data_IF_907625450568
#
_entry.id   IF_907625450568
#
_cell.length_a   1.000
_cell.length_b   1.000
_cell.length_c   1.000
_cell.angle_alpha   90.00
_cell.angle_beta   90.00
_cell.angle_gamma   90.00
#
_symmetry.space_group_name_H-M   'P 1'
#
loop_
_entity.id
_entity.type
_entity.pdbx_description
1 polymer ?
#
# COMPACT_ATOMS: atom_id res chain seq x y z
N UNK A 1 28.28 -21.87 -23.46
CA UNK A 1 27.67 -21.41 -22.42
C UNK A 1 26.06 -21.31 -22.03
N UNK A 2 25.78 -22.18 -21.46
CA UNK A 2 24.48 -22.05 -21.04
C UNK A 2 23.59 -21.40 -20.22
N UNK A 3 22.83 -20.56 -20.93
CA UNK A 3 21.86 -19.29 -20.10
C UNK A 3 21.02 -19.92 -19.36
N UNK A 4 21.33 -20.25 -18.28
CA UNK A 4 20.29 -20.81 -16.98
C UNK A 4 19.22 -19.79 -16.96
N UNK A 5 18.07 -19.59 -17.22
CA UNK A 5 17.01 -19.14 -16.94
C UNK A 5 16.61 -19.11 -15.53
N UNK A 6 16.70 -17.83 -14.70
CA UNK A 6 15.96 -17.79 -13.56
C UNK A 6 14.35 -17.68 -13.55
N UNK A 7 14.40 -18.84 -13.50
CA UNK A 7 12.76 -19.05 -12.98
C UNK A 7 12.45 -18.61 -11.50
N UNK A 8 11.51 -17.84 -11.48
CA UNK A 8 11.20 -17.30 -10.32
C UNK A 8 10.38 -18.41 -9.18
N UNK A 9 10.73 -19.06 -8.32
CA UNK A 9 9.91 -20.29 -7.51
C UNK A 9 9.23 -20.43 -7.84
N UNK A 10 8.33 -21.22 -8.78
CA UNK A 10 6.63 -21.38 -8.65
C UNK A 10 6.30 -22.20 -7.45
N UNK A 11 5.70 -21.47 -6.18
CA UNK A 11 5.38 -22.34 -5.09
C UNK A 11 4.22 -22.31 -5.31
N UNK A 12 4.14 -23.22 -5.63
CA UNK A 12 2.42 -23.86 -5.36
C UNK A 12 2.29 -24.56 -3.96
N UNK A 13 2.44 -23.47 -3.52
CA UNK A 13 1.94 -23.27 -1.97
C UNK A 13 0.67 -24.25 -1.82
N UNK A 14 0.38 -24.98 -1.08
CA UNK A 14 -0.65 -25.94 -1.21
C UNK A 14 -2.28 -24.90 -0.27
N UNK A 15 -1.26 -23.59 0.56
CA UNK A 15 -2.25 -22.95 1.30
C UNK A 15 -2.32 -21.18 0.82
N UNK A 16 -3.30 -20.29 1.07
CA UNK A 16 -3.31 -19.13 0.25
C UNK A 16 -1.60 -18.42 0.71
N UNK A 17 -1.27 -17.26 0.22
CA UNK A 17 -0.03 -16.62 0.85
C UNK A 17 -1.13 -15.38 1.77
N UNK A 18 -0.74 -15.11 2.78
CA UNK A 18 -1.24 -14.45 3.63
C UNK A 18 -0.15 -12.78 3.43
N UNK A 19 -1.30 -12.05 3.45
CA UNK A 19 -0.51 -10.31 3.45
C UNK A 19 -1.06 -9.74 4.61
N UNK A 20 -0.18 -8.71 4.66
CA UNK A 20 -0.83 -8.09 5.96
C UNK A 20 -0.41 -6.55 5.49
N UNK A 21 -1.19 -5.89 5.57
CA UNK A 21 -1.39 -4.53 5.17
C UNK A 21 -1.40 -3.37 6.66
N UNK A 22 -0.14 -2.28 6.88
CA UNK A 22 0.04 -2.10 8.20
C UNK A 22 -0.03 -0.27 7.86
N UNK A 23 -0.65 0.16 8.45
CA UNK A 23 -1.71 1.37 8.34
C UNK A 23 -2.39 2.24 9.53
N UNK A 24 -3.19 3.34 9.00
CA UNK A 24 -3.97 4.10 9.12
C UNK A 24 -5.64 4.14 8.50
N UNK A 25 -6.53 3.24 9.34
CA UNK A 25 -7.83 3.79 8.63
C UNK A 25 -8.36 5.12 9.02
N UNK A 26 -8.95 6.50 8.66
CA UNK A 26 -9.96 7.57 9.04
C UNK A 26 -11.07 7.53 9.03
N UNK A 27 -12.03 8.50 9.81
CA UNK A 27 -12.96 8.89 8.94
C UNK A 27 -12.53 10.02 8.34
N UNK A 28 -13.20 9.72 7.02
CA UNK A 28 -13.35 10.68 5.89
C UNK A 28 -14.43 11.68 6.31
N UNK A 29 -14.72 12.67 5.80
CA UNK A 29 -16.17 13.64 6.29
C UNK A 29 -15.85 14.84 4.54
N UNK A 30 -16.61 14.58 3.45
CA UNK A 30 -16.66 15.10 2.53
C UNK A 30 -18.13 15.80 2.52
N UNK A 31 -17.40 17.60 1.98
CA UNK A 31 -18.81 18.31 1.96
C UNK A 31 -18.56 19.80 2.81
N UNK A 32 -19.44 20.50 2.95
CA UNK A 32 -19.10 21.85 3.84
C UNK A 32 -20.38 22.27 4.58
N UNK A 33 -19.96 23.02 5.58
CA UNK A 33 -21.30 23.23 6.81
C UNK A 33 -22.29 23.48 6.28
N UNK A 34 -22.60 24.29 4.90
CA UNK A 34 -23.80 24.79 4.39
C UNK A 34 -24.90 23.69 3.48
N UNK A 35 -23.34 22.80 2.89
CA UNK A 35 -24.49 21.64 2.48
C UNK A 35 -24.52 20.08 3.10
N UNK A 36 -23.81 19.92 3.85
CA UNK A 36 -23.64 19.35 4.80
C UNK A 36 -22.47 18.04 4.48
N UNK A 37 -22.27 17.12 5.16
CA UNK A 37 -20.99 16.33 4.91
C UNK A 37 -21.67 14.71 4.69
N UNK A 38 -20.88 14.32 3.57
CA UNK A 38 -21.25 12.69 3.78
C UNK A 38 -19.96 12.02 4.62
N UNK A 39 -19.89 11.26 5.07
CA UNK A 39 -19.49 10.27 5.69
C UNK A 39 -18.65 9.00 5.16
N UNK A 40 -17.41 8.53 5.05
CA UNK A 40 -16.60 7.52 4.63
C UNK A 40 -15.45 7.08 4.68
N UNK A 41 -14.93 5.92 5.00
CA UNK A 41 -13.94 5.57 5.75
C UNK A 41 -12.55 5.35 4.23
N UNK A 42 -11.59 6.24 5.05
CA UNK A 42 -10.17 6.10 3.87
C UNK A 42 -8.84 6.54 4.52
N UNK A 43 -7.59 5.86 3.51
CA UNK A 43 -6.40 5.61 4.36
C UNK A 43 -5.38 4.82 3.29
N UNK A 44 -4.39 5.22 3.03
CA UNK A 44 -3.63 4.98 1.59
C UNK A 44 -3.13 2.92 1.53
N UNK A 45 -3.02 2.85 3.10
CA UNK A 45 -3.09 1.25 3.11
C UNK A 45 -4.17 0.33 2.99
N UNK A 46 -5.55 1.05 3.76
CA UNK A 46 -6.83 0.54 3.38
C UNK A 46 -7.11 0.20 1.97
N UNK A 47 -7.00 1.55 1.41
CA UNK A 47 -7.55 1.60 -0.06
C UNK A 47 -6.87 0.25 -0.42
N UNK A 48 -5.54 0.24 -0.75
CA UNK A 48 -4.42 -1.15 -1.10
C UNK A 48 -4.95 -2.27 -0.89
N UNK A 49 -5.09 -2.57 0.62
CA UNK A 49 -5.60 -3.50 1.26
C UNK A 49 -7.30 -4.09 0.42
N UNK A 50 -8.18 -3.19 0.27
CA UNK A 50 -9.34 -3.74 -0.31
C UNK A 50 -9.32 -3.65 -1.82
N UNK A 51 -8.40 -3.22 -2.24
CA UNK A 51 -8.08 -3.34 -3.94
C UNK A 51 -7.43 -4.81 -4.08
N UNK A 52 -6.52 -5.04 -3.42
CA UNK A 52 -5.65 -5.99 -3.41
C UNK A 52 -6.46 -7.61 -2.76
N UNK A 53 -7.79 -7.27 -1.91
CA UNK A 53 -8.54 -8.07 -1.90
C UNK A 53 -9.82 -8.69 -3.10
N UNK A 54 -10.36 -7.49 -3.49
CA UNK A 54 -10.88 -7.76 -4.55
C UNK A 54 -10.34 -8.24 -6.00
N UNK A 55 -8.99 -7.91 -5.98
CA UNK A 55 -8.56 -8.40 -7.10
C UNK A 55 -8.30 -10.05 -6.99
N UNK A 56 -8.05 -10.32 -5.76
CA UNK A 56 -7.45 -11.53 -5.53
C UNK A 56 -8.40 -12.82 -4.38
N UNK A 57 -8.77 -14.20 -5.31
CA UNK A 57 -9.64 -14.79 -4.88
C UNK A 57 -8.83 -15.38 -3.63
N UNK A 58 -9.37 -15.75 -2.01
CA UNK A 58 -9.12 -15.60 -1.26
C UNK A 58 -8.62 -17.04 -0.87
N UNK A 59 -9.07 -17.66 -2.38
CA UNK A 59 -7.84 -19.13 -1.90
C UNK A 59 -6.52 -18.78 -2.48
N UNK A 60 -6.39 -17.76 -3.20
CA UNK A 60 -4.51 -17.14 -3.69
C UNK A 60 -4.45 -16.83 -2.77
N UNK A 61 -4.96 -15.30 -1.88
CA UNK A 61 -4.66 -14.33 -1.24
C UNK A 61 -5.70 -14.14 -0.27
N UNK A 62 -5.14 -14.20 1.07
CA UNK A 62 -6.24 -13.62 2.77
C UNK A 62 -4.89 -12.25 2.93
N UNK A 63 -5.74 -11.25 2.40
CA UNK A 63 -5.36 -10.19 3.23
C UNK A 63 -6.36 -9.74 4.19
N UNK A 64 -5.31 -9.32 5.17
CA UNK A 64 -5.17 -8.59 6.67
C UNK A 64 -5.15 -7.24 6.76
N UNK A 65 -5.58 -6.16 7.77
CA UNK A 65 -5.31 -5.04 8.36
C UNK A 65 -5.07 -5.23 9.24
N UNK A 66 -3.56 -4.54 9.41
CA UNK A 66 -3.40 -4.48 10.86
C UNK A 66 -2.78 -2.91 11.31
N UNK A 67 -3.85 -2.93 12.53
CA UNK A 67 -3.85 -1.17 12.79
C UNK A 67 -4.29 -0.89 14.36
N UNK A 68 -4.88 -0.16 14.88
CA UNK A 68 -5.33 0.02 15.90
C UNK A 68 -6.62 0.96 16.07
N UNK A 69 -7.83 0.67 16.64
CA UNK A 69 -9.09 1.42 16.87
C UNK A 69 -10.06 1.48 17.96
N UNK A 70 -10.59 2.47 18.17
CA UNK A 70 -11.32 2.06 19.70
C UNK A 70 -12.27 1.66 20.07
N UNK A 71 -13.09 2.27 20.88
CA UNK A 71 -14.40 1.10 21.23
C UNK A 71 -15.75 2.07 20.52
N UNK A 72 -15.38 2.72 20.29
CA UNK A 72 -16.68 3.11 19.31
C UNK A 72 -17.31 2.85 18.08
N UNK A 73 -18.38 3.84 17.81
CA UNK A 73 -19.17 3.03 16.40
C UNK A 73 -18.55 3.35 15.23
N UNK A 74 -17.38 3.77 15.21
CA UNK A 74 -16.71 4.34 13.74
C UNK A 74 -15.77 3.74 13.83
N UNK A 75 -15.12 3.36 14.74
CA UNK A 75 -14.37 1.99 14.52
C UNK A 75 -14.79 0.57 14.94
N UNK A 76 -16.17 0.25 15.01
CA UNK A 76 -16.70 -0.86 14.93
C UNK A 76 -17.30 -0.87 13.38
N UNK A 77 -17.70 0.71 12.74
CA UNK A 77 -18.01 0.29 11.35
C UNK A 77 -16.73 0.42 10.53
N UNK A 78 -16.12 0.62 10.50
CA UNK A 78 -14.63 0.51 9.85
C UNK A 78 -14.03 -1.18 9.84
N UNK A 79 -14.22 -1.33 10.83
CA UNK A 79 -13.79 -2.99 10.70
C UNK A 79 -15.23 -3.97 10.10
N UNK A 80 -16.13 -3.68 10.39
CA UNK A 80 -17.10 -3.99 9.24
C UNK A 80 -17.24 -3.66 8.11
N UNK A 81 -16.87 -2.63 7.44
CA UNK A 81 -16.25 -2.45 5.88
C UNK A 81 -15.28 -3.09 5.65
N UNK A 82 -14.23 -3.35 6.18
CA UNK A 82 -13.09 -4.23 6.35
C UNK A 82 -13.32 -5.59 5.88
N UNK A 83 -14.12 -6.24 6.90
CA UNK A 83 -15.02 -7.40 6.91
C UNK A 83 -15.97 -7.70 5.50
N UNK A 84 -16.79 -7.05 5.54
CA UNK A 84 -17.50 -6.43 3.80
C UNK A 84 -16.72 -6.79 2.64
N UNK A 85 -15.43 -5.96 2.67
CA UNK A 85 -14.57 -6.05 1.53
C UNK A 85 -13.41 -7.27 1.34
N UNK A 86 -13.80 -8.30 2.36
CA UNK A 86 -13.44 -9.34 2.20
C UNK A 86 -11.87 -8.65 3.21
N UNK A 87 -11.41 -7.88 3.88
CA UNK A 87 -9.83 -7.91 4.57
C UNK A 87 -9.99 -8.26 5.68
N UNK A 88 -9.47 -8.98 6.79
CA UNK A 88 -9.02 -9.74 7.75
C UNK A 88 -9.31 -8.48 9.09
N UNK A 89 -9.53 -8.29 9.90
CA UNK A 89 -9.52 -7.90 11.15
C UNK A 89 -8.86 -8.46 12.20
N UNK A 90 -8.52 -9.66 12.38
CA UNK A 90 -7.82 -10.57 13.34
C UNK A 90 -6.64 -10.14 14.21
N UNK A 91 -6.10 -9.16 13.35
CA UNK A 91 -4.89 -8.65 14.46
C UNK A 91 -5.36 -6.98 14.45
N UNK A 92 -6.46 -6.53 14.38
CA UNK A 92 -6.52 -5.17 14.58
C UNK A 92 -6.90 -4.64 16.31
N UNK A 93 -5.86 -4.09 16.88
CA UNK A 93 -6.35 -3.82 18.30
C UNK A 93 -7.58 -2.57 18.34
N UNK A 94 -7.59 -3.05 19.82
CA UNK A 94 -8.67 -2.08 20.45
C UNK A 94 -8.32 -1.41 21.45
N UNK A 95 -8.63 -0.76 21.49
CA UNK A 95 -7.59 0.74 22.57
C UNK A 95 -9.01 1.55 23.12
N UNK A 96 -9.22 0.80 24.88
CA UNK A 96 -9.94 1.52 25.23
C UNK A 96 -10.61 3.32 25.35
N UNK A 97 -11.15 4.10 25.01
CA UNK A 97 -11.09 5.26 25.31
C UNK A 97 -10.39 6.00 23.97
N UNK A 98 -9.63 5.30 22.98
CA UNK A 98 -9.25 5.91 21.77
C UNK A 98 -10.38 6.04 20.63
N UNK A 99 -9.73 6.88 19.73
CA UNK A 99 -10.53 6.83 18.52
C UNK A 99 -9.89 6.97 17.18
N UNK A 100 -10.47 6.50 16.41
CA UNK A 100 -10.23 6.89 14.52
C UNK A 100 -9.67 8.41 14.36
N UNK A 101 -8.61 8.22 13.45
CA UNK A 101 -8.30 9.87 12.74
C UNK A 101 -9.70 10.08 11.91
N UNK A 102 -9.70 11.31 11.76
CA UNK A 102 -10.83 12.29 10.68
C UNK A 102 -9.96 12.96 9.90
N UNK A 103 -10.38 12.80 9.10
CA UNK A 103 -9.79 14.24 8.00
C UNK A 103 -11.62 15.10 7.00
N UNK A 104 -11.37 15.92 6.92
CA UNK A 104 -12.34 16.53 5.82
C UNK A 104 -12.00 17.15 4.40
N UNK A 105 -12.87 16.80 3.23
CA UNK A 105 -12.52 17.45 2.07
C UNK A 105 -12.86 18.09 2.06
N UNK A 106 -12.66 19.21 1.86
CA UNK A 106 -13.53 20.53 1.24
C UNK A 106 -13.10 20.86 -0.14
N UNK A 107 -13.80 20.87 -1.15
CA UNK A 107 -13.54 21.44 -2.53
C UNK A 107 -14.27 22.84 -2.79
N UNK A 108 -13.34 23.82 -2.78
CA UNK A 108 -13.13 25.27 -3.42
C UNK A 108 -14.79 25.12 -4.76
N UNK A 109 -14.65 26.46 -5.20
CA UNK A 109 -15.61 27.15 -5.82
C UNK A 109 -14.60 27.17 -7.63
N UNK A 110 -13.22 26.51 -7.30
CA UNK A 110 -12.55 26.23 -8.53
C UNK A 110 -12.63 24.90 -8.74
N UNK A 111 -12.80 23.83 -7.68
CA UNK A 111 -12.92 22.30 -8.08
C UNK A 111 -11.76 22.07 -6.95
N UNK A 112 -10.63 22.98 -6.73
CA UNK A 112 -9.53 22.68 -5.69
C UNK A 112 -9.80 21.93 -4.34
N UNK A 113 -8.95 21.23 -4.01
CA UNK A 113 -9.36 20.41 -2.55
C UNK A 113 -8.38 20.02 -1.47
N UNK A 114 -8.80 21.23 -0.21
CA UNK A 114 -8.37 21.06 0.82
C UNK A 114 -8.35 20.01 1.77
N UNK A 115 -7.64 19.40 2.22
CA UNK A 115 -7.77 18.59 3.57
C UNK A 115 -7.49 19.28 5.36
N UNK A 116 -8.11 18.97 6.00
CA UNK A 116 -7.77 19.45 6.90
C UNK A 116 -8.29 18.38 7.85
N UNK A 117 -6.64 17.62 8.98
CA UNK A 117 -6.80 16.33 9.51
C UNK A 117 -6.91 16.74 10.83
N UNK A 118 -7.36 15.54 12.02
CA UNK A 118 -7.92 15.44 13.13
C UNK A 118 -7.06 14.38 13.47
N UNK A 119 -5.68 14.35 13.60
CA UNK A 119 -5.57 12.13 13.67
C UNK A 119 -4.42 12.40 14.78
N UNK A 120 -3.66 13.49 15.54
CA UNK A 120 -2.69 13.81 16.58
C UNK A 120 -2.64 12.90 17.55
N UNK A 121 -4.05 12.06 18.03
CA UNK A 121 -4.29 10.87 18.96
C UNK A 121 -4.76 10.24 18.48
N UNK A 122 -5.13 9.25 16.88
CA UNK A 122 -5.41 8.87 16.65
C UNK A 122 -4.91 7.56 17.21
N UNK A 123 -5.90 6.95 17.12
CA UNK A 123 -5.62 5.34 18.20
C UNK A 123 -4.57 4.55 17.82
N UNK A 124 -4.58 4.48 15.60
CA UNK A 124 -3.11 4.20 14.82
C UNK A 124 -2.06 4.14 15.10
N UNK A 125 -1.79 5.62 15.74
CA UNK A 125 -0.88 6.01 16.45
C UNK A 125 0.03 4.85 17.16
N UNK A 126 -0.84 4.53 18.26
CA UNK A 126 -0.37 3.48 19.21
C UNK A 126 -0.03 1.70 18.40
N UNK A 127 -0.51 1.91 17.44
CA UNK A 127 -0.72 0.08 16.86
C UNK A 127 0.24 -0.76 17.98
N UNK A 128 1.51 -0.04 17.81
CA UNK A 128 2.71 -1.28 18.31
C UNK A 128 3.29 -0.78 19.70
N UNK A 129 2.26 0.11 20.37
CA UNK A 129 2.92 0.73 21.42
C UNK A 129 3.03 -0.25 22.55
N UNK A 130 3.63 -0.45 23.72
CA UNK A 130 3.07 -1.32 25.28
C UNK A 130 2.78 -2.50 25.01
N UNK A 131 2.87 -3.70 25.96
CA UNK A 131 3.13 -4.65 26.40
C UNK A 131 2.10 -5.57 25.32
N UNK A 132 0.86 -4.76 25.48
CA UNK A 132 -0.06 -5.13 24.12
C UNK A 132 -0.23 -5.03 22.79
N UNK A 133 0.84 -4.97 22.66
CA UNK A 133 1.49 -5.27 21.39
C UNK A 133 2.43 -6.39 21.22
N UNK A 134 2.98 -7.05 21.92
CA UNK A 134 3.61 -7.85 22.06
C UNK A 134 3.24 -8.85 20.84
N UNK A 135 2.22 -9.64 20.79
CA UNK A 135 1.30 -10.80 20.35
C UNK A 135 1.55 -10.29 19.21
N UNK A 136 0.86 -8.81 18.70
CA UNK A 136 1.10 -8.51 17.44
C UNK A 136 2.03 -8.58 16.56
N UNK A 137 3.57 -7.86 17.37
CA UNK A 137 4.25 -7.75 16.40
C UNK A 137 5.44 -9.47 16.51
N UNK A 138 4.71 -10.26 17.38
CA UNK A 138 5.13 -11.47 16.95
C UNK A 138 4.37 -11.86 16.03
N UNK A 139 3.10 -11.86 15.54
CA UNK A 139 2.44 -12.22 14.26
C UNK A 139 2.40 -11.77 13.11
N UNK A 140 3.18 -10.77 13.00
CA UNK A 140 4.11 -10.11 11.44
C UNK A 140 4.63 -11.36 10.84
N UNK A 141 5.69 -12.02 12.00
CA UNK A 141 6.20 -13.40 11.55
C UNK A 141 5.34 -14.31 10.55
N UNK A 142 4.04 -14.31 10.82
CA UNK A 142 3.13 -15.33 10.39
C UNK A 142 2.74 -15.03 8.86
N UNK A 143 2.61 -13.83 8.46
CA UNK A 143 3.02 -13.44 7.03
C UNK A 143 3.64 -13.89 6.02
N UNK A 144 3.42 -13.88 4.34
CA UNK A 144 4.24 -13.94 3.65
C UNK A 144 5.09 -12.82 2.89
N UNK A 145 3.71 -11.88 3.12
CA UNK A 145 3.86 -10.25 2.95
C UNK A 145 3.62 -9.41 3.53
N UNK A 146 4.24 -8.08 4.00
CA UNK A 146 3.82 -6.99 4.94
C UNK A 146 3.72 -6.22 4.11
N UNK A 147 2.72 -5.22 3.90
CA UNK A 147 2.89 -3.84 3.13
C UNK A 147 2.89 -3.04 3.84
N UNK A 148 4.00 -1.91 4.00
CA UNK A 148 3.40 -0.86 4.62
C UNK A 148 4.01 0.65 3.71
N UNK A 149 3.22 1.57 4.23
CA UNK A 149 3.71 3.01 3.42
C UNK A 149 4.65 3.88 4.64
N UNK A 150 5.17 4.96 3.45
CA UNK A 150 5.89 6.11 4.58
C UNK A 150 4.97 6.91 5.31
N UNK A 151 3.36 6.65 5.29
CA UNK A 151 2.60 7.03 6.31
C UNK A 151 2.47 6.60 7.32
N UNK A 152 2.67 4.91 6.77
CA UNK A 152 2.44 3.85 8.01
C UNK A 152 3.89 4.13 9.21
N UNK A 153 5.11 4.70 9.14
CA UNK A 153 5.72 5.21 9.67
C UNK A 153 5.88 6.56 10.39
N UNK A 154 5.23 7.17 9.71
CA UNK A 154 4.84 8.89 10.10
C UNK A 154 4.37 8.74 10.87
N UNK A 155 3.07 7.61 11.19
CA UNK A 155 1.74 8.32 12.21
C UNK A 155 2.75 7.78 13.69
N UNK A 156 3.07 6.91 13.74
CA UNK A 156 3.20 5.97 15.04
C UNK A 156 4.39 6.88 15.81
N UNK A 157 4.24 6.59 17.20
CA UNK A 157 5.32 7.12 17.87
C UNK A 157 6.91 6.54 17.42
N UNK A 158 7.83 7.45 17.92
CA UNK A 158 9.29 6.90 18.16
C UNK A 158 9.35 6.02 18.60
N UNK A 159 8.95 5.05 19.96
CA UNK A 159 8.81 3.69 20.43
C UNK A 159 8.01 3.02 19.41
N UNK A 160 7.05 2.92 18.95
CA UNK A 160 6.38 2.26 18.35
C UNK A 160 6.87 1.83 16.98
N UNK A 161 7.31 2.78 16.14
CA UNK A 161 8.21 2.75 15.05
C UNK A 161 9.53 1.93 15.20
N UNK A 162 9.89 2.10 16.27
CA UNK A 162 11.52 1.32 16.52
C UNK A 162 10.82 -0.39 16.83
N UNK A 163 9.84 -0.32 17.30
CA UNK A 163 9.07 -1.97 18.05
C UNK A 163 8.75 -2.60 16.92
N UNK A 164 8.36 -1.72 15.43
CA UNK A 164 8.03 -2.57 13.92
C UNK A 164 9.10 -3.06 13.68
N UNK A 165 9.87 -1.91 13.54
CA UNK A 165 11.26 -2.21 12.66
C UNK A 165 11.68 -3.24 13.20
N UNK A 166 12.10 -3.84 14.57
CA UNK A 166 12.68 -4.74 15.18
C UNK A 166 11.77 -6.22 14.50
N UNK A 167 10.85 -5.96 14.98
CA UNK A 167 9.70 -6.98 14.19
C UNK A 167 9.52 -7.36 12.63
N UNK A 168 9.81 -6.51 12.27
CA UNK A 168 10.10 -6.37 10.61
C UNK A 168 11.30 -7.15 10.64
N UNK A 169 12.39 -7.02 11.21
CA UNK A 169 13.58 -7.22 11.10
C UNK A 169 13.57 -9.25 11.23
N UNK A 170 12.51 -9.27 12.12
CA UNK A 170 12.60 -10.93 12.90
C UNK A 170 11.58 -11.41 12.07
N UNK A 171 10.56 -10.82 11.31
CA UNK A 171 9.39 -11.58 10.24
C UNK A 171 10.32 -11.94 8.76
N UNK A 172 11.30 -11.17 8.43
CA UNK A 172 12.05 -10.86 7.49
C UNK A 172 12.93 -12.35 7.56
N UNK A 173 13.92 -12.49 8.23
CA UNK A 173 14.45 -14.00 8.93
C UNK A 173 13.44 -14.64 9.11
N UNK A 174 12.56 -15.09 9.45
CA UNK A 174 11.49 -15.80 9.01
C UNK A 174 11.36 -16.29 7.55
N UNK A 175 11.42 -15.51 6.49
CA UNK A 175 10.85 -15.29 5.28
C UNK A 175 9.98 -14.42 4.83
N UNK A 176 9.75 -13.99 5.45
CA UNK A 176 8.33 -12.81 5.54
C UNK A 176 9.02 -11.41 4.21
N UNK A 177 8.78 -11.88 3.03
CA UNK A 177 8.78 -9.94 2.46
C UNK A 177 8.41 -8.90 2.93
N UNK A 178 9.10 -7.88 2.79
CA UNK A 178 8.62 -6.67 3.05
C UNK A 178 7.99 -5.48 1.58
N UNK A 179 6.81 -5.10 1.50
CA UNK A 179 6.63 -4.44 0.65
C UNK A 179 6.43 -3.11 0.98
N UNK A 180 7.36 -1.48 0.43
CA UNK A 180 6.99 -0.71 0.83
C UNK A 180 6.72 0.69 -0.08
N UNK A 181 5.29 1.16 0.03
CA UNK A 181 5.13 2.56 -0.97
C UNK A 181 5.71 3.70 -0.32
N UNK A 182 6.24 4.82 -1.02
CA UNK A 182 6.86 5.88 -0.48
C UNK A 182 5.94 6.49 0.62
N UNK A 183 5.25 7.10 -0.51
CA UNK A 183 3.51 7.76 0.31
C UNK A 183 3.98 9.05 1.21
N UNK A 184 5.28 9.94 0.62
CA UNK A 184 5.53 10.83 1.60
C UNK A 184 4.68 12.11 1.90
N UNK A 185 4.57 12.48 3.39
CA UNK A 185 4.19 13.62 3.83
C UNK A 185 4.73 14.29 4.57
N UNK A 186 5.61 15.33 4.16
CA UNK A 186 5.90 16.28 5.08
C UNK A 186 5.77 16.87 6.44
N UNK A 187 4.34 16.97 6.12
CA UNK A 187 3.58 17.75 7.41
C UNK A 187 3.56 16.55 8.71
N UNK A 188 3.86 15.22 8.23
CA UNK A 188 3.81 14.14 9.16
C UNK A 188 5.18 13.85 10.10
N UNK A 189 6.14 14.74 9.40
CA UNK A 189 7.46 14.67 10.14
C UNK A 189 7.75 15.73 10.83
N UNK A 190 8.89 15.81 11.44
CA UNK A 190 9.51 16.91 12.29
C UNK A 190 10.34 17.40 11.15
N UNK A 191 11.32 16.43 10.78
CA UNK A 191 11.70 17.35 9.40
C UNK A 191 12.43 16.07 8.01
N UNK A 192 12.61 16.32 7.24
CA UNK A 192 12.92 15.43 5.92
C UNK A 192 13.73 15.05 6.65
N UNK A 193 14.53 15.36 7.57
CA UNK A 193 16.11 13.96 7.77
C UNK A 193 15.59 12.93 8.70
N UNK A 194 14.73 13.37 9.51
CA UNK A 194 13.69 12.21 10.30
C UNK A 194 12.99 11.31 9.32
N UNK A 195 12.66 11.81 8.53
CA UNK A 195 11.88 10.93 7.14
C UNK A 195 13.02 9.98 6.44
N UNK A 196 13.99 10.58 6.11
CA UNK A 196 15.16 10.09 5.34
C UNK A 196 15.36 8.61 6.30
N UNK A 197 16.01 8.88 7.76
CA UNK A 197 16.42 7.99 8.55
C UNK A 197 15.76 6.91 8.92
N UNK A 198 14.20 7.10 9.11
CA UNK A 198 13.22 6.13 9.17
C UNK A 198 12.89 5.24 7.89
N UNK A 199 13.13 6.10 6.32
CA UNK A 199 13.06 5.74 5.06
C UNK A 199 13.88 4.26 4.68
N UNK A 200 15.35 5.07 5.18
CA UNK A 200 16.73 3.97 5.43
C UNK A 200 16.20 3.03 6.18
N UNK A 201 15.92 2.92 7.14
CA UNK A 201 15.90 2.33 7.99
C UNK A 201 15.20 0.90 7.50
N UNK A 202 13.94 1.31 6.92
CA UNK A 202 12.60 0.23 6.40
C UNK A 202 13.32 -0.14 5.32
N UNK A 203 13.73 0.63 4.17
CA UNK A 203 14.32 0.40 2.77
C UNK A 203 15.19 -0.99 2.81
N UNK A 204 16.32 -0.86 4.17
CA UNK A 204 16.97 -2.23 4.60
C UNK A 204 16.39 -3.37 4.27
N UNK A 205 15.00 -3.30 4.85
CA UNK A 205 14.48 -4.46 4.67
C UNK A 205 13.53 -4.80 3.76
N UNK A 206 13.34 -3.91 3.03
CA UNK A 206 11.96 -3.77 1.97
C UNK A 206 12.81 -5.06 0.53
N UNK A 207 11.90 -5.82 0.27
CA UNK A 207 12.10 -6.49 -0.79
C UNK A 207 11.38 -6.32 -2.48
N UNK A 208 9.84 -5.44 -1.85
CA UNK A 208 9.17 -4.53 -3.03
C UNK A 208 9.17 -3.00 -2.89
N UNK A 209 10.21 -2.63 -3.67
CA UNK A 209 9.02 -0.64 -3.53
C UNK A 209 8.33 -0.44 -5.13
N UNK A 210 7.20 0.45 -4.53
CA UNK A 210 6.65 0.67 -4.90
C UNK A 210 6.26 2.10 -4.86
N UNK A 211 7.36 3.05 -5.58
CA UNK A 211 7.67 4.16 -5.63
C UNK A 211 7.33 5.27 -6.57
N UNK A 212 6.65 6.41 -5.84
CA UNK A 212 6.17 7.54 -6.63
C UNK A 212 7.31 8.84 -6.44
N UNK A 213 7.30 8.66 -8.18
CA UNK A 213 8.47 10.20 -8.34
C UNK A 213 8.44 11.67 -7.61
N UNK A 214 7.51 12.14 -7.76
CA UNK A 214 7.57 12.99 -6.92
C UNK A 214 7.72 13.02 -5.27
N UNK A 215 6.97 12.28 -5.28
CA UNK A 215 7.78 11.72 -3.13
C UNK A 215 9.24 11.90 -2.90
N UNK A 216 9.71 10.80 -4.00
CA UNK A 216 11.20 10.53 -4.04
C UNK A 216 11.89 11.23 -3.85
N UNK A 217 11.29 12.17 -5.34
CA UNK A 217 12.42 13.72 -5.69
C UNK A 217 12.17 14.45 -4.37
N UNK A 218 10.92 14.79 -3.74
CA UNK A 218 10.63 15.58 -2.63
C UNK A 218 11.38 15.52 -1.27
N UNK A 219 11.66 14.15 -1.38
CA UNK A 219 12.70 13.34 0.21
C UNK A 219 13.76 13.79 -0.16
N UNK A 220 14.43 13.14 -1.18
CA UNK A 220 15.94 12.55 -1.22
C UNK A 220 16.56 13.15 -2.17
N UNK A 221 15.94 14.44 -3.16
CA UNK A 221 16.69 14.85 -3.87
C UNK A 221 17.15 14.44 -5.12
N UNK A 222 16.48 13.10 -5.81
CA UNK A 222 17.46 12.30 -6.88
C UNK A 222 16.61 13.35 -8.06
N UNK A 223 18.24 12.98 -8.48
CA UNK A 223 17.87 13.94 -10.27
C UNK A 223 17.22 12.80 -11.06
N UNK A 224 17.29 11.84 -11.18
CA UNK A 224 16.51 11.40 -12.08
C UNK A 224 16.26 9.81 -11.58
N UNK A 225 15.64 8.72 -12.48
CA UNK A 225 15.24 7.39 -12.29
C UNK A 225 16.63 6.89 -12.14
N UNK A 226 17.60 7.13 -12.46
CA UNK A 226 19.15 5.81 -12.48
C UNK A 226 19.17 6.45 -11.38
N UNK A 227 19.77 7.30 -10.70
CA UNK A 227 20.12 7.58 -9.07
C UNK A 227 19.02 7.14 -8.23
N UNK A 228 17.49 7.66 -8.78
CA UNK A 228 16.61 6.50 -7.52
C UNK A 228 17.33 5.17 -7.67
N UNK A 229 17.09 4.56 -8.71
CA UNK A 229 17.55 2.90 -9.06
C UNK A 229 18.48 2.81 -8.52
N UNK A 230 19.88 3.12 -8.62
CA UNK A 230 20.71 2.50 -7.93
C UNK A 230 20.98 3.21 -6.13
N UNK A 231 20.62 4.21 -5.67
CA UNK A 231 19.80 4.39 -4.40
C UNK A 231 19.15 2.90 -3.74
N UNK A 232 18.43 2.78 -4.40
CA UNK A 232 17.52 1.65 -3.69
C UNK A 232 18.16 0.35 -3.78
N UNK A 233 19.13 -0.29 -5.10
CA UNK A 233 20.06 -1.44 -5.28
C UNK A 233 20.93 -1.08 -3.76
N UNK A 234 21.20 -0.10 -3.45
CA UNK A 234 22.32 -0.01 -2.41
C UNK A 234 21.75 -0.06 -0.87
N UNK A 235 20.18 0.01 -0.82
CA UNK A 235 19.77 -0.71 0.38
C UNK A 235 19.20 -2.08 0.21
N UNK A 236 19.91 -2.86 -0.70
CA UNK A 236 18.99 -4.15 -1.27
C UNK A 236 17.85 -4.65 -1.58
N UNK A 237 17.14 -3.68 -2.15
CA UNK A 237 15.62 -3.77 -2.68
C UNK A 237 15.77 -4.49 -4.25
N UNK A 238 15.26 -5.29 -4.38
CA UNK A 238 15.14 -6.33 -5.15
C UNK A 238 14.16 -5.98 -6.37
N UNK A 239 13.13 -5.39 -6.64
CA UNK A 239 12.04 -5.11 -7.26
C UNK A 239 11.78 -3.28 -6.61
N UNK A 240 12.17 -2.43 -8.07
CA UNK A 240 11.12 -1.30 -8.06
C UNK A 240 10.57 -0.85 -8.73
N UNK A 241 9.28 -0.54 -8.67
CA UNK A 241 8.55 -0.22 -9.65
C UNK A 241 7.86 1.52 -9.29
N UNK A 242 8.56 2.31 -10.09
CA UNK A 242 8.85 3.84 -10.55
C UNK A 242 7.28 4.48 -10.82
N UNK A 243 6.10 4.85 -10.34
CA UNK A 243 5.36 5.30 -10.59
C UNK A 243 5.17 6.62 -11.03
N UNK A 244 5.40 7.29 -12.19
CA UNK A 244 5.40 8.41 -12.24
C UNK A 244 3.95 9.31 -12.98
N UNK A 245 2.99 9.48 -12.43
CA UNK A 245 1.94 9.77 -12.56
C UNK A 245 1.14 9.45 -14.17
N UNK A 246 1.02 10.33 -15.29
CA UNK A 246 1.11 9.85 -17.05
C UNK A 246 1.88 9.36 -17.40
N UNK A 247 3.02 9.37 -16.90
CA UNK A 247 4.18 8.82 -17.23
C UNK A 247 4.52 7.13 -17.45
N UNK A 248 5.47 6.48 -18.49
CA UNK A 248 5.09 5.21 -17.99
C UNK A 248 5.42 4.99 -17.03
N UNK A 249 5.12 3.42 -16.20
CA UNK A 249 6.34 3.30 -15.02
C UNK A 249 7.21 2.65 -15.75
N UNK A 250 8.39 2.96 -15.03
CA UNK A 250 9.91 1.97 -15.07
C UNK A 250 10.06 1.18 -13.80
N UNK A 251 10.43 0.04 -14.17
CA UNK A 251 10.55 -0.79 -13.51
C UNK A 251 11.86 -1.48 -13.57
N UNK A 252 12.78 -1.54 -12.24
CA UNK A 252 14.25 -2.20 -12.04
C UNK A 252 14.27 -3.59 -10.93
N UNK A 253 14.63 -4.67 -11.60
CA UNK A 253 14.25 -6.05 -11.13
C UNK A 253 15.24 -6.95 -11.69
N UNK A 254 16.00 -7.98 -10.75
CA UNK A 254 16.64 -9.04 -10.71
C UNK A 254 16.81 -9.37 -12.46
N UNK A 255 15.67 -9.54 -13.20
CA UNK A 255 15.02 -9.78 -14.53
C UNK A 255 15.38 -8.88 -15.78
N UNK A 256 15.84 -7.13 -15.09
CA UNK A 256 15.95 -6.49 -16.00
C UNK A 256 15.14 -4.92 -15.65
N UNK A 257 15.25 -3.79 -16.47
CA UNK A 257 14.43 -3.11 -16.59
C UNK A 257 13.65 -2.94 -17.69
N UNK A 258 12.45 -2.28 -16.97
CA UNK A 258 11.04 -2.52 -18.47
C UNK A 258 10.79 -0.80 -17.70
N UNK A 259 10.19 -0.23 -19.20
CA UNK A 259 9.03 0.71 -19.11
C UNK A 259 7.92 -0.08 -19.57
N UNK A 260 6.87 0.76 -18.75
CA UNK A 260 5.25 0.28 -19.07
C UNK A 260 4.61 1.05 -19.19
N UNK A 261 4.00 1.76 -20.57
CA UNK A 261 3.37 3.30 -21.00
C UNK A 261 2.07 3.52 -20.02
N UNK A 262 1.81 4.46 -19.38
CA UNK A 262 0.61 4.20 -18.17
C UNK A 262 -0.95 4.51 -19.29
N UNK A 263 -1.84 4.00 -19.27
CA UNK A 263 -3.24 3.78 -19.39
C UNK A 263 -3.98 5.02 -19.91
N UNK A 264 -3.78 6.03 -21.24
CA UNK A 264 -4.59 7.28 -21.33
C UNK A 264 -6.33 7.42 -20.80
N UNK A 265 -6.43 8.17 -19.81
CA UNK A 265 -7.67 8.22 -19.21
C UNK A 265 -8.26 9.81 -19.63
N UNK A 266 -9.45 10.09 -20.54
CA UNK A 266 -9.88 11.38 -21.30
C UNK A 266 -10.30 12.15 -19.99
N UNK A 267 -11.17 11.70 -19.02
CA UNK A 267 -12.18 12.46 -18.14
C UNK A 267 -11.50 11.61 -16.31
N UNK A 268 -10.62 12.71 -16.24
CA UNK A 268 -10.44 12.87 -14.73
C UNK A 268 -10.96 13.13 -13.65
N UNK A 269 -11.74 12.68 -12.93
CA UNK A 269 -12.94 12.80 -11.78
C UNK A 269 -12.16 12.78 -10.42
N UNK A 270 -11.05 12.44 -10.00
CA UNK A 270 -11.11 11.93 -8.66
C UNK A 270 -9.53 11.62 -8.72
N UNK A 271 -8.64 11.96 -8.39
CA UNK A 271 -7.18 10.90 -8.66
C UNK A 271 -6.85 10.41 -7.15
N UNK A 272 -7.58 10.65 -6.13
CA UNK A 272 -7.44 10.09 -5.09
C UNK A 272 -7.18 8.48 -4.94
N UNK A 273 -6.65 7.56 -4.17
CA UNK A 273 -6.29 6.74 -4.54
C UNK A 273 -5.39 5.79 -5.74
N UNK A 274 -5.40 6.75 -6.60
CA UNK A 274 -4.57 6.17 -7.96
C UNK A 274 -3.48 5.59 -7.65
N UNK A 275 -2.29 5.96 -7.09
CA UNK A 275 -1.22 5.48 -6.34
C UNK A 275 -1.82 4.01 -5.40
N UNK A 276 -2.53 4.11 -4.87
CA UNK A 276 -2.89 2.78 -3.39
C UNK A 276 -3.18 2.00 -4.51
N UNK A 277 -4.01 2.17 -5.46
CA UNK A 277 -4.75 1.24 -6.51
C UNK A 277 -3.98 1.02 -7.67
N UNK A 278 -2.68 1.49 -8.14
CA UNK A 278 -1.97 0.97 -8.87
C UNK A 278 -1.05 -0.25 -8.20
N UNK A 279 -0.53 0.37 -7.05
CA UNK A 279 0.18 -0.44 -5.73
C UNK A 279 -0.88 -1.84 -5.43
N UNK A 280 -2.16 -1.91 -5.40
CA UNK A 280 -2.82 -3.31 -5.23
C UNK A 280 -2.78 -4.29 -6.23
N UNK A 281 -2.67 -3.44 -7.13
CA UNK A 281 -2.96 -4.73 -8.61
C UNK A 281 -1.74 -4.70 -9.39
N UNK A 282 -0.83 -3.88 -9.29
CA UNK A 282 0.77 -4.28 -9.11
C UNK A 282 1.06 -5.69 -8.08
N UNK A 283 1.27 -5.53 -6.75
CA UNK A 283 1.07 -6.21 -5.96
C UNK A 283 0.39 -7.76 -6.16
N UNK A 284 -0.55 -8.01 -6.70
CA UNK A 284 -2.12 -9.07 -6.88
C UNK A 284 -1.39 -9.70 -7.81
N UNK A 285 -1.32 -8.97 -8.90
CA UNK A 285 0.00 -9.73 -9.83
C UNK A 285 1.33 -10.18 -9.75
N UNK A 286 1.90 -9.63 -9.41
CA UNK A 286 3.24 -10.59 -9.03
C UNK A 286 2.88 -11.58 -7.97
N UNK A 287 2.44 -11.34 -6.86
CA UNK A 287 1.80 -12.47 -5.91
C UNK A 287 0.76 -14.16 -6.70
N UNK A 288 0.29 -13.55 -7.97
CA UNK A 288 -0.26 -14.21 -8.74
C UNK A 288 0.74 -15.27 -9.89
N UNK A 289 2.15 -14.55 -9.67
CA UNK A 289 3.17 -15.01 -10.62
C UNK A 289 3.17 -14.38 -12.17
N UNK A 290 2.84 -13.74 -11.72
CA UNK A 290 2.65 -12.17 -13.30
C UNK A 290 4.20 -11.89 -13.12
N UNK A 291 4.99 -11.51 -14.29
CA UNK A 291 5.84 -10.87 -14.64
C UNK A 291 5.77 -9.23 -14.22
N UNK A 292 7.14 -8.45 -14.07
CA UNK A 292 6.78 -7.08 -13.39
C UNK A 292 5.92 -6.24 -14.53
N UNK A 293 6.50 -6.49 -16.01
CA UNK A 293 5.30 -5.40 -16.82
C UNK A 293 4.08 -6.12 -16.98
N UNK A 294 3.31 -6.94 -16.92
CA UNK A 294 2.35 -7.64 -16.53
C UNK A 294 1.49 -6.67 -15.61
N UNK A 295 2.10 -6.80 -14.58
CA UNK A 295 1.99 -6.33 -12.36
C UNK A 295 1.71 -4.82 -12.98
N UNK A 296 2.77 -3.66 -14.16
CA UNK A 296 2.35 -2.50 -13.92
C UNK A 296 1.24 -2.13 -15.29
N UNK A 297 0.85 -2.91 -16.13
CA UNK A 297 0.34 -3.00 -16.86
C UNK A 297 -1.25 -3.09 -16.38
N UNK A 298 -1.67 -4.47 -15.31
CA UNK A 298 -2.36 -4.22 -14.02
C UNK A 298 -2.69 -2.65 -13.45
N UNK A 299 -1.77 -2.81 -12.70
CA UNK A 299 -1.75 -1.54 -12.11
C UNK A 299 -2.15 -0.20 -12.76
N UNK A 300 -1.53 0.22 -14.04
CA UNK A 300 -2.17 1.67 -14.82
C UNK A 300 -3.96 1.20 -15.17
N UNK A 301 -3.94 0.00 -15.34
CA UNK A 301 -5.31 -0.26 -15.67
C UNK A 301 -6.20 -0.13 -14.54
N UNK A 302 -5.74 -0.64 -13.37
CA UNK A 302 -6.92 0.22 -12.19
C UNK A 302 -6.51 1.43 -11.27
N UNK A 303 -5.67 1.96 -11.83
CA UNK A 303 -5.59 3.47 -11.80
C UNK A 303 -6.27 4.02 -12.78
N UNK A 304 -6.03 3.35 -14.01
CA UNK A 304 -7.12 4.77 -15.12
C UNK A 304 -8.37 4.17 -14.26
N UNK A 305 -9.13 3.40 -14.27
CA UNK A 305 -10.84 3.48 -13.56
C UNK A 305 -10.61 4.33 -12.59
N UNK A 306 -9.90 3.90 -11.55
CA UNK A 306 -10.07 4.51 -10.18
C UNK A 306 -10.40 6.15 -10.49
N UNK A 307 -9.38 6.69 -11.23
CA UNK A 307 -9.11 8.09 -10.85
C UNK A 307 -10.63 8.63 -12.04
N UNK A 308 -11.36 7.94 -12.39
CA UNK A 308 -12.48 8.08 -13.38
C UNK A 308 -13.76 8.31 -12.36
N UNK A 309 -13.83 8.05 -11.15
CA UNK A 309 -14.86 8.02 -9.99
C UNK A 309 -14.43 8.74 -9.14
N UNK A 310 -15.46 9.23 -8.02
CA UNK A 310 -15.25 10.16 -7.28
C UNK A 310 -15.07 9.16 -5.92
N UNK A 311 -14.01 9.70 -5.30
CA UNK A 311 -13.53 9.01 -4.00
C UNK A 311 -12.75 7.78 -3.80
N UNK A 312 -11.47 6.99 -2.86
CA UNK A 312 -10.65 6.48 -2.70
C UNK A 312 -11.15 4.90 -3.29
N UNK A 313 -12.46 4.44 -3.18
CA UNK A 313 -12.83 3.31 -3.15
C UNK A 313 -13.87 3.10 -4.35
N UNK A 314 -13.88 2.53 -5.84
CA UNK A 314 -14.46 2.53 -6.59
C UNK A 314 -15.98 1.31 -6.55
N UNK A 315 -17.20 1.67 -6.78
CA UNK A 315 -18.19 0.57 -6.92
C UNK A 315 -17.23 -0.69 -7.21
N UNK A 316 -17.88 -1.80 -6.69
CA UNK A 316 -16.97 -3.16 -7.53
C UNK A 316 -17.13 -3.78 -8.61
N UNK A 317 -18.45 -2.95 -9.25
CA UNK A 317 -18.83 -3.32 -10.74
C UNK A 317 -18.31 -2.13 -11.73
N UNK A 318 -17.53 -1.33 -11.09
CA UNK A 318 -16.77 -0.72 -12.02
C UNK A 318 -15.40 -1.10 -11.95
N UNK A 319 -15.31 -2.19 -11.08
CA UNK A 319 -13.61 -2.87 -11.17
C UNK A 319 -13.15 -3.37 -12.44
N UNK A 320 -12.32 -3.15 -13.15
CA UNK A 320 -12.11 -3.74 -14.44
C UNK A 320 -11.29 -5.65 -14.49
N UNK A 321 -12.01 -6.26 -15.35
CA UNK A 321 -11.14 -7.34 -15.24
C UNK A 321 -9.93 -7.24 -15.55
N UNK A 322 -9.15 -8.27 -14.62
CA UNK A 322 -7.78 -8.26 -14.65
C UNK A 322 -7.80 -9.89 -14.87
N UNK A 323 -6.51 -10.44 -15.71
CA UNK A 323 -6.42 -12.29 -15.56
C UNK A 323 -4.93 -12.45 -15.92
N UNK A 324 -4.58 -13.52 -15.59
CA UNK A 324 -3.16 -13.61 -15.69
C UNK A 324 -3.03 -14.83 -17.46
N UNK A 325 -2.39 -14.19 -18.47
CA UNK A 325 -2.30 -14.87 -19.63
C UNK A 325 -2.63 -16.95 -18.80
N UNK A 326 -3.34 -17.13 -19.70
CA UNK A 326 -3.87 -18.82 -19.61
C UNK A 326 -2.71 -18.87 -20.61
N UNK A 327 -1.80 -19.58 -19.62
CA UNK A 327 -0.87 -20.31 -20.32
C UNK A 327 -1.49 -21.83 -21.23
N UNK A 328 -2.17 -21.69 -22.43
CA UNK A 328 -2.30 -22.43 -23.21
C UNK A 328 -0.89 -23.67 -23.46
N UNK A 329 -0.90 -24.88 -22.76
CA UNK A 329 -0.47 -25.98 -22.96
C UNK A 329 -0.28 -26.30 -24.80
N UNK A 330 0.51 -25.45 -25.32
CA UNK A 330 0.46 -26.17 -26.43
C UNK A 330 1.79 -27.30 -26.32
N UNK A 331 1.43 -27.98 -26.16
CA UNK A 331 2.38 -29.86 -26.37
C UNK A 331 1.52 -30.19 -27.39
N UNK A 332 1.88 -29.93 -29.05
CA UNK A 332 1.37 -30.45 -29.77
C UNK A 332 2.69 -30.75 -30.63
N UNK A 333 2.74 -31.73 -30.86
CA UNK A 333 3.14 -33.43 -31.62
C UNK A 333 4.60 -32.60 -32.47
#
# INVERSE_FOLDING_TARGET
>A
MRVTTGRCPQNASSRPLKVALVGECMIEMRGDPASGFSQTFGGDTLNTAVYLSRLSPASHIVTDYITAVGTDSFSDAMRQLWRDEGVGDGHVRIIDGAQPGLYFIQTDAQGERRFLYWRGEAAARQTFDGPQADALLQALADYDYLYLSGISLAILTATGRECLLQALRRARASGTRIVFDNNYRPHLWPDAEAARQAYGDLLRLTDLALITWEDDALLFGYADAEALFEAYGAFGVSEVALKRGEAACLIQCTDGRFEVPAEQVRHIVDTTAAGDSFSAAYLACRLQGGDPSLAARWGHRLAAQVVQHRGALIPRTAMPSLALPSFSSAVEA
#
